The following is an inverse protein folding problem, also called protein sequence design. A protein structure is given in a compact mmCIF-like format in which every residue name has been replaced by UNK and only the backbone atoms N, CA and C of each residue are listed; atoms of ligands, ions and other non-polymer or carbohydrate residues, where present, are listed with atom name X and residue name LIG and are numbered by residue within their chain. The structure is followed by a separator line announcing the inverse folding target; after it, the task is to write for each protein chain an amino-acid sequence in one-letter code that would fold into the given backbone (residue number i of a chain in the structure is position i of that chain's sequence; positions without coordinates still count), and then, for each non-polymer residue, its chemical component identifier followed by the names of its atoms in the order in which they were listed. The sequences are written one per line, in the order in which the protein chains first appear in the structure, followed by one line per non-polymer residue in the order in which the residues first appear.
data_IF_266251071136
#
_entry.id   IF_266251071136
#
_cell.length_a   1.000
_cell.length_b   1.000
_cell.length_c   1.000
_cell.angle_alpha   90.00
_cell.angle_beta   90.00
_cell.angle_gamma   90.00
#
_symmetry.space_group_name_H-M   'P 1'
#
loop_
_entity.id
_entity.type
_entity.pdbx_description
1 polymer ?
#
# COMPACT_ATOMS: atom_id res chain seq x y z
N UNK A 1 29.56 -19.69 22.87
CA UNK A 1 29.36 -18.09 22.36
C UNK A 1 27.43 -18.15 22.02
N UNK A 2 26.92 -17.76 22.36
CA UNK A 2 25.59 -17.19 22.52
C UNK A 2 25.10 -16.18 21.71
N UNK A 3 25.51 -15.69 20.00
CA UNK A 3 25.38 -14.98 19.50
C UNK A 3 24.32 -13.86 19.64
N UNK A 4 24.33 -13.03 20.67
CA UNK A 4 23.64 -11.91 20.85
C UNK A 4 22.62 -11.31 19.36
N UNK A 5 21.91 -11.90 18.66
CA UNK A 5 21.14 -12.03 17.88
C UNK A 5 20.54 -10.34 17.91
N UNK A 6 21.44 -9.17 16.92
CA UNK A 6 20.81 -8.00 16.99
C UNK A 6 19.05 -7.72 17.06
N UNK A 7 18.34 -6.93 18.29
CA UNK A 7 17.00 -7.34 18.41
C UNK A 7 16.53 -6.50 17.19
N UNK A 8 15.58 -7.37 16.28
CA UNK A 8 15.09 -6.53 15.35
C UNK A 8 13.94 -5.50 15.09
N UNK A 9 13.33 -6.11 16.50
CA UNK A 9 12.11 -4.63 17.07
C UNK A 9 12.20 -2.85 16.27
N UNK A 10 13.92 -2.72 16.66
CA UNK A 10 13.65 -1.62 16.43
C UNK A 10 13.62 -1.07 15.33
N UNK A 11 14.74 -1.52 14.45
CA UNK A 11 14.16 -1.45 12.91
C UNK A 11 13.20 -1.43 12.37
N UNK A 12 12.18 -2.41 13.06
CA UNK A 12 10.87 -2.50 12.21
C UNK A 12 10.09 -1.66 12.67
N UNK A 13 10.16 -1.27 13.96
CA UNK A 13 9.50 -0.14 14.36
C UNK A 13 9.57 1.66 13.92
N UNK A 14 11.09 1.15 13.30
CA UNK A 14 11.72 2.29 12.47
C UNK A 14 10.99 2.67 10.96
N UNK A 15 11.01 1.64 10.11
CA UNK A 15 10.53 1.15 9.19
C UNK A 15 8.84 1.32 9.26
N UNK A 16 8.18 0.41 10.38
CA UNK A 16 7.01 1.20 10.59
C UNK A 16 6.38 2.54 10.69
N UNK A 17 7.14 3.08 11.11
CA UNK A 17 7.40 4.60 11.40
C UNK A 17 7.22 5.48 10.14
N UNK A 18 8.11 5.44 9.26
CA UNK A 18 9.05 6.00 7.61
C UNK A 18 7.94 5.27 7.40
N UNK A 19 7.22 4.24 7.21
CA UNK A 19 6.24 3.97 6.10
C UNK A 19 4.51 4.55 6.11
N UNK A 20 4.39 5.36 7.59
CA UNK A 20 3.48 5.58 8.21
C UNK A 20 3.46 7.02 7.94
N UNK A 21 4.68 7.86 8.07
CA UNK A 21 4.79 8.93 7.36
C UNK A 21 4.82 9.01 5.63
N UNK A 22 5.80 8.26 5.12
CA UNK A 22 5.24 7.86 3.64
C UNK A 22 3.63 8.17 3.54
N UNK A 23 3.00 7.15 3.82
CA UNK A 23 1.32 7.14 3.76
C UNK A 23 0.96 8.95 3.95
N UNK A 24 0.94 9.23 5.02
CA UNK A 24 0.76 10.67 5.33
C UNK A 24 0.82 11.39 3.91
N UNK A 25 2.61 11.15 3.48
CA UNK A 25 3.03 12.56 2.72
C UNK A 25 2.20 11.95 1.25
N UNK A 26 1.97 11.09 1.15
CA UNK A 26 1.17 10.37 0.26
C UNK A 26 -0.43 10.29 -0.25
N UNK A 27 -0.81 10.77 1.54
CA UNK A 27 -2.39 11.47 1.30
C UNK A 27 -2.51 12.23 1.17
N UNK A 28 -1.80 13.34 1.60
CA UNK A 28 -1.80 14.86 1.76
C UNK A 28 -2.82 15.68 0.79
N UNK A 29 -2.83 15.27 -0.96
CA UNK A 29 -3.60 15.58 -1.79
C UNK A 29 -5.16 15.12 -1.53
N UNK A 30 -5.48 14.59 -0.59
CA UNK A 30 -6.92 13.72 -1.19
C UNK A 30 -7.93 14.52 -1.49
N UNK A 31 -7.97 16.35 -0.60
CA UNK A 31 -8.73 17.11 -0.51
C UNK A 31 -8.92 18.28 -2.14
N UNK A 32 -8.11 18.11 -2.80
CA UNK A 32 -7.67 18.23 -3.67
C UNK A 32 -8.33 17.44 -4.93
N UNK A 33 -8.86 16.02 -4.86
CA UNK A 33 -9.06 15.17 -6.10
C UNK A 33 -8.12 14.58 -6.47
N UNK A 34 -6.56 14.78 -6.00
CA UNK A 34 -5.50 13.89 -6.50
C UNK A 34 -5.59 12.71 -6.31
N UNK A 35 -6.61 11.79 -5.53
CA UNK A 35 -6.72 10.49 -5.42
C UNK A 35 -7.69 9.95 -6.18
N UNK A 36 -8.35 10.41 -6.89
CA UNK A 36 -9.51 10.16 -7.74
C UNK A 36 -8.97 9.61 -9.15
N UNK A 37 -9.09 8.55 -9.52
CA UNK A 37 -8.49 7.65 -10.23
C UNK A 37 -9.90 7.16 -11.47
N UNK A 38 -10.20 7.56 -12.46
CA UNK A 38 -12.10 7.05 -12.98
C UNK A 38 -11.28 5.59 -13.13
N UNK A 39 -10.21 5.06 -13.48
CA UNK A 39 -10.36 3.65 -13.74
C UNK A 39 -9.96 2.20 -12.59
N UNK A 40 -10.50 3.39 -11.39
CA UNK A 40 -10.64 2.79 -9.61
C UNK A 40 -12.41 2.52 -10.44
N UNK A 41 -12.90 2.51 -10.59
CA UNK A 41 -14.56 2.94 -11.09
C UNK A 41 -14.93 0.65 -10.83
N UNK A 42 -14.30 0.18 -11.63
CA UNK A 42 -14.32 -1.56 -11.45
C UNK A 42 -14.28 -1.95 -9.74
N UNK A 43 -13.03 -1.41 -9.40
CA UNK A 43 -13.00 -2.10 -8.58
C UNK A 43 -13.64 -1.46 -7.35
N UNK A 44 -14.21 -0.43 -7.36
CA UNK A 44 -15.27 0.14 -6.48
C UNK A 44 -16.66 0.22 -6.37
N UNK A 45 -17.10 -0.79 -7.59
CA UNK A 45 -18.41 -1.90 -7.83
C UNK A 45 -18.14 -2.94 -7.09
N UNK A 46 -17.32 -3.47 -7.98
CA UNK A 46 -16.83 -4.99 -6.96
C UNK A 46 -16.96 -4.68 -5.33
N UNK A 47 -15.90 -4.08 -4.65
CA UNK A 47 -15.89 -3.71 -3.46
C UNK A 47 -17.53 -3.38 -2.68
N UNK A 48 -17.79 -2.80 -3.29
CA UNK A 48 -19.12 -1.84 -3.07
C UNK A 48 -20.27 -3.60 -2.95
N UNK A 49 -20.18 -4.57 -3.75
CA UNK A 49 -21.31 -5.30 -4.11
C UNK A 49 -20.42 -6.79 -3.35
N UNK A 50 -19.89 -6.50 -3.01
CA UNK A 50 -18.99 -7.54 -2.13
C UNK A 50 -19.87 -7.19 -0.39
N UNK A 51 -19.42 -6.01 -0.11
CA UNK A 51 -19.65 -5.30 1.43
C UNK A 51 -21.45 -5.25 1.50
N UNK A 52 -21.89 -4.64 0.80
CA UNK A 52 -23.60 -4.80 0.46
C UNK A 52 -24.36 -6.29 0.36
N UNK A 53 -23.87 -6.64 -0.66
CA UNK A 53 -24.35 -8.10 -1.20
C UNK A 53 -23.94 -9.67 -1.03
N UNK A 54 -22.27 -9.43 -0.21
CA UNK A 54 -21.54 -10.17 -0.15
C UNK A 54 -20.83 -11.05 -1.60
N UNK A 55 -21.28 -10.53 -2.78
CA UNK A 55 -21.28 -10.62 -4.15
C UNK A 55 -19.35 -10.99 -4.35
N UNK A 56 -18.93 -12.04 -4.67
CA UNK A 56 -17.17 -12.12 -4.57
C UNK A 56 -17.44 -10.92 -6.26
N UNK A 57 -16.12 -10.12 -6.34
CA UNK A 57 -15.47 -9.37 -7.04
C UNK A 57 -14.80 -10.08 -7.85
N UNK A 58 -15.96 -10.39 -9.62
CA UNK A 58 -15.23 -11.11 -10.52
C UNK A 58 -14.63 -10.21 -11.84
N UNK A 59 -14.78 -9.34 -11.56
CA UNK A 59 -14.29 -8.49 -13.24
C UNK A 59 -12.93 -7.59 -12.61
N UNK A 60 -12.30 -7.77 -13.25
CA UNK A 60 -11.27 -6.57 -12.81
C UNK A 60 -11.15 -5.01 -13.90
N UNK A 61 -10.14 -4.65 -14.02
CA UNK A 61 -10.16 -3.79 -15.11
C UNK A 61 -9.47 -3.73 -16.30
N UNK A 62 -9.55 -2.99 -17.76
CA UNK A 62 -8.53 -3.48 -18.90
C UNK A 62 -8.01 -2.28 -18.97
N UNK A 63 -6.69 -1.82 -18.56
CA UNK A 63 -6.18 -0.45 -18.98
C UNK A 63 -6.18 -0.06 -20.33
N UNK A 64 -5.92 1.52 -20.09
CA UNK A 64 -5.50 1.70 -21.89
C UNK A 64 -4.31 1.33 -22.53
N UNK A 65 -3.67 -0.02 -22.16
CA UNK A 65 -2.43 -0.26 -22.70
C UNK A 65 -3.02 -1.94 -23.18
N UNK A 66 -3.99 -1.96 -22.96
CA UNK A 66 -4.88 -3.71 -22.91
C UNK A 66 -4.64 -4.65 -22.42
N UNK A 67 -4.11 -3.75 -21.08
CA UNK A 67 -3.43 -4.98 -19.67
C UNK A 67 -4.58 -5.46 -19.00
N UNK A 68 -4.80 -6.58 -18.89
CA UNK A 68 -5.68 -6.94 -17.73
C UNK A 68 -5.30 -6.68 -16.18
N UNK A 69 -6.31 -5.96 -15.57
CA UNK A 69 -5.71 -6.22 -13.98
C UNK A 69 -7.00 -7.26 -13.37
N UNK A 70 -6.18 -7.98 -12.54
CA UNK A 70 -7.27 -9.00 -11.93
C UNK A 70 -7.93 -8.32 -10.83
N UNK A 71 -9.39 -9.08 -10.15
CA UNK A 71 -9.82 -8.03 -9.01
C UNK A 71 -9.44 -7.53 -8.00
N UNK A 72 -8.08 -7.80 -7.53
CA UNK A 72 -7.58 -7.68 -6.55
C UNK A 72 -7.41 -6.49 -5.02
N UNK A 73 -7.98 -5.82 -6.38
CA UNK A 73 -7.84 -4.43 -5.84
C UNK A 73 -8.99 -3.71 -5.01
N UNK A 74 -10.12 -5.03 -5.49
CA UNK A 74 -11.33 -4.69 -4.79
C UNK A 74 -11.72 -5.58 -3.74
N UNK A 75 -10.64 -6.33 -3.29
CA UNK A 75 -10.75 -6.82 -1.77
C UNK A 75 -10.13 -5.74 -0.87
N UNK A 76 -8.85 -4.84 -1.83
CA UNK A 76 -7.59 -4.34 -1.03
C UNK A 76 -8.65 -2.82 -0.47
N UNK A 77 -9.45 -2.18 -1.52
CA UNK A 77 -10.68 -1.10 -1.14
C UNK A 77 -11.69 -1.34 0.32
N UNK A 78 -11.64 -2.90 0.38
CA UNK A 78 -13.01 -2.97 1.51
C UNK A 78 -12.77 -2.44 3.15
N UNK A 79 -11.57 -2.72 3.25
CA UNK A 79 -11.33 -1.92 4.41
C UNK A 79 -11.68 -0.61 4.51
N UNK A 80 -11.46 -0.18 3.79
CA UNK A 80 -11.95 1.30 3.37
C UNK A 80 -13.33 2.09 3.32
N UNK A 81 -13.50 0.93 2.61
CA UNK A 81 -15.56 1.18 2.39
C UNK A 81 -15.89 1.11 3.90
N UNK A 82 -15.40 0.10 4.81
CA UNK A 82 -16.05 -0.10 5.80
C UNK A 82 -15.26 1.07 7.16
N UNK A 83 -14.47 2.08 6.81
CA UNK A 83 -13.69 2.94 7.64
C UNK A 83 -14.21 4.00 7.21
N UNK A 84 -14.43 4.60 6.19
CA UNK A 84 -14.93 5.99 5.45
C UNK A 84 -15.91 5.89 4.54
N UNK A 85 -16.66 6.87 4.57
CA UNK A 85 -17.62 7.34 3.52
C UNK A 85 -17.27 7.94 2.11
N UNK A 86 -16.02 9.01 2.63
CA UNK A 86 -15.43 9.25 1.31
C UNK A 86 -14.57 8.34 0.51
N UNK A 87 -15.24 7.95 -0.69
CA UNK A 87 -14.73 7.33 -2.20
C UNK A 87 -13.61 7.47 -2.10
N UNK A 88 -12.50 8.62 -2.14
CA UNK A 88 -11.29 9.31 -2.32
C UNK A 88 -10.67 8.55 -1.10
N UNK A 89 -10.61 8.15 -0.16
CA UNK A 89 -10.07 7.61 0.78
C UNK A 89 -10.58 6.24 1.48
N UNK A 90 -11.12 5.41 0.43
CA UNK A 90 -11.43 3.81 0.22
C UNK A 90 -10.49 3.17 -0.07
N UNK A 91 -9.68 3.46 -0.96
CA UNK A 91 -8.58 2.85 -1.01
C UNK A 91 -7.31 3.25 -0.21
N UNK A 92 -7.14 4.10 0.57
CA UNK A 92 -5.96 4.39 1.04
C UNK A 92 -5.32 3.15 2.33
N UNK A 93 -6.66 2.78 3.06
CA UNK A 93 -6.17 1.70 4.22
C UNK A 93 -5.24 0.76 3.72
N UNK A 94 -6.40 -0.21 2.40
CA UNK A 94 -5.70 -1.23 1.55
C UNK A 94 -4.10 -1.26 1.06
N UNK A 95 -4.10 0.36 0.39
CA UNK A 95 -2.57 0.28 -0.03
C UNK A 95 -1.71 0.53 1.03
N UNK A 96 -2.12 1.43 2.45
CA UNK A 96 -1.21 1.42 3.17
C UNK A 96 -1.12 -0.32 3.54
N UNK A 97 -1.49 -0.66 4.02
CA UNK A 97 -1.47 -2.68 4.45
C UNK A 97 -0.64 -2.90 3.41
N UNK A 98 -0.36 -3.00 2.39
CA UNK A 98 0.13 -3.72 1.17
C UNK A 98 1.78 -2.66 0.93
N UNK A 99 1.48 -1.73 1.49
CA UNK A 99 2.71 -0.64 1.10
C UNK A 99 3.98 -1.16 2.52
N UNK A 100 2.93 -0.83 4.28
CA UNK A 100 3.92 -1.88 4.98
C UNK A 100 4.42 -3.27 5.43
N UNK A 101 3.48 -4.29 4.38
CA UNK A 101 3.73 -5.68 4.23
C UNK A 101 4.82 -5.36 3.53
N UNK A 102 5.00 -4.82 2.39
CA UNK A 102 5.47 -5.03 1.74
C UNK A 102 7.16 -4.01 1.72
N UNK A 103 7.36 -2.91 2.48
CA UNK A 103 8.37 -2.58 3.25
C UNK A 103 9.21 -3.37 4.66
N UNK A 104 7.99 -4.47 5.18
CA UNK A 104 8.42 -5.64 6.34
C UNK A 104 9.51 -6.89 5.29
N UNK A 105 8.84 -7.27 4.46
CA UNK A 105 8.46 -8.33 3.98
C UNK A 105 10.05 -8.00 2.80
N UNK A 106 10.78 -7.10 2.42
CA UNK A 106 11.67 -6.40 2.35
C UNK A 106 12.81 -6.66 2.81
N UNK A 107 12.59 -6.14 4.52
CA UNK A 107 13.30 -5.88 5.57
C UNK A 107 13.56 -7.67 5.61
N UNK A 108 12.55 -8.38 5.86
CA UNK A 108 12.73 -9.96 6.28
C UNK A 108 13.67 -10.35 5.68
N UNK A 109 13.41 -10.44 3.82
CA UNK A 109 13.63 -10.69 3.32
C UNK A 109 15.30 -10.86 3.16
N UNK A 110 15.69 -9.91 2.91
CA UNK A 110 17.03 -9.02 2.95
C UNK A 110 17.86 -9.27 3.42
N UNK A 111 17.40 -8.84 4.95
CA UNK A 111 18.60 -9.24 6.47
C UNK A 111 19.26 -10.42 6.67
N UNK A 112 18.38 -11.79 6.24
CA UNK A 112 19.94 -12.89 6.33
C UNK A 112 20.27 -13.67 5.32
N UNK A 113 20.19 -12.84 3.85
CA UNK A 113 21.24 -13.09 3.01
C UNK A 113 22.23 -11.70 3.06
N UNK A 114 22.35 -10.80 3.25
CA UNK A 114 23.18 -9.26 3.09
C UNK A 114 22.94 -8.53 4.30
N UNK A 115 22.85 -9.22 5.59
CA UNK A 115 22.93 -8.31 6.81
C UNK A 115 21.59 -7.45 6.93
N UNK A 116 21.55 -7.05 8.19
CA UNK A 116 20.53 -5.93 9.05
C UNK A 116 21.17 -4.46 7.95
N UNK A 117 22.06 -3.96 8.00
CA UNK A 117 22.12 -2.41 7.67
C UNK A 117 21.67 -2.86 6.30
N UNK A 118 21.87 -3.42 5.37
CA UNK A 118 22.13 -3.75 3.51
C UNK A 118 20.22 -3.62 3.92
N UNK A 119 19.47 -4.66 5.04
CA UNK A 119 17.97 -4.70 4.93
C UNK A 119 17.10 -3.92 5.46
N UNK A 120 17.97 -2.88 6.18
CA UNK A 120 17.07 -1.32 6.40
C UNK A 120 17.49 -0.21 5.48
N UNK A 121 18.39 -0.61 4.87
CA UNK A 121 18.46 0.94 3.67
C UNK A 121 17.94 0.20 2.91
N UNK A 122 17.56 -0.93 2.23
CA UNK A 122 16.91 -1.18 1.28
C UNK A 122 15.40 -0.48 1.49
N UNK A 123 14.88 -1.51 2.60
CA UNK A 123 13.55 -1.21 2.79
C UNK A 123 13.19 0.29 3.05
N UNK A 124 13.94 1.04 3.65
CA UNK A 124 14.15 2.45 3.87
C UNK A 124 13.94 3.39 2.53
N UNK A 125 14.90 2.81 1.44
CA UNK A 125 15.48 3.98 0.13
C UNK A 125 13.93 3.31 -0.72
N UNK A 126 13.29 1.91 -0.85
CA UNK A 126 12.25 1.80 -1.12
C UNK A 126 10.92 2.10 -0.76
N UNK A 127 10.98 2.74 0.86
CA UNK A 127 9.74 3.54 0.83
C UNK A 127 9.81 4.66 0.44
N UNK A 128 11.13 5.48 0.68
CA UNK A 128 11.32 6.91 -0.44
C UNK A 128 11.05 6.85 -0.92
N UNK A 129 11.38 6.29 -2.00
CA UNK A 129 11.42 6.16 -3.60
C UNK A 129 10.10 6.53 -3.95
N UNK A 130 8.89 5.88 -3.19
CA UNK A 130 7.21 5.79 -3.37
C UNK A 130 6.66 6.96 -3.02
N UNK A 131 7.28 8.17 -2.83
CA UNK A 131 7.05 9.60 -2.82
C UNK A 131 6.88 10.24 -4.00
N UNK A 132 8.16 9.65 -4.75
CA UNK A 132 7.78 10.74 -6.28
C UNK A 132 7.00 9.99 -7.51
N UNK A 133 6.43 8.87 -6.83
CA UNK A 133 5.77 8.20 -7.91
C UNK A 133 4.38 9.32 -8.06
N UNK A 134 3.58 9.96 -7.15
CA UNK A 134 2.23 10.63 -6.82
C UNK A 134 2.62 12.28 -6.92
N UNK A 135 2.59 12.45 -8.65
CA UNK A 135 2.14 13.92 -9.04
C UNK A 135 2.51 15.11 -7.80
N UNK A 136 3.61 15.20 -7.37
CA UNK A 136 4.00 16.57 -6.75
C UNK A 136 3.92 17.55 -7.41
N UNK A 137 4.07 17.16 -8.61
CA UNK A 137 4.17 18.77 -9.89
C UNK A 137 2.79 18.87 -10.67
N UNK A 138 2.05 19.62 -10.66
CA UNK A 138 0.92 20.39 -10.94
C UNK A 138 0.34 19.76 -12.41
#
# INVERSE_FOLDING_TARGET
MTADRPRAWPDMLLLFFLAAAVILLRTQGWRAGRLNNPDMLPYYSGALALVQSGALPDRGDISSYSSYSPPGTAYLMVPGLLLTHDARLQRVPGDALVFAGTILLLYLAVTPILGRGIGVTAAAATAVSSIGYQGIFP
#
